data_IF_917947672493
#
_entry.id   IF_917947672493
#
_cell.length_a   1.000
_cell.length_b   1.000
_cell.length_c   1.000
_cell.angle_alpha   90.00
_cell.angle_beta   90.00
_cell.angle_gamma   90.00
#
_symmetry.space_group_name_H-M   'P 1'
#
loop_
_entity.id
_entity.type
_entity.pdbx_description
1 polymer ?
#
# COMPACT_ATOMS: atom_id res chain seq x y z
N UNK A 1 -3.00 21.22 25.49
CA UNK A 1 -2.87 21.14 24.60
C UNK A 1 -3.33 20.10 24.18
N UNK A 2 -4.04 19.64 23.06
CA UNK A 2 -4.28 18.26 22.55
C UNK A 2 -4.28 17.60 21.08
N UNK A 3 -3.51 16.90 21.55
CA UNK A 3 -2.85 16.06 19.98
C UNK A 3 -3.33 15.31 19.15
N UNK A 4 -3.02 14.94 18.23
CA UNK A 4 -4.26 13.47 17.18
C UNK A 4 -3.18 12.94 16.56
N UNK A 5 -2.63 12.23 16.50
CA UNK A 5 -1.78 11.34 15.37
C UNK A 5 -2.87 10.32 15.01
N UNK A 6 -3.38 10.50 13.15
CA UNK A 6 -3.72 10.16 12.57
C UNK A 6 -3.10 9.21 11.44
N UNK A 7 -1.77 8.70 12.14
CA UNK A 7 -0.83 7.60 11.18
C UNK A 7 -1.51 6.57 11.82
N UNK A 8 -1.22 5.56 10.63
CA UNK A 8 -2.06 3.88 10.42
C UNK A 8 -3.73 3.90 11.30
N UNK A 9 -4.13 4.80 11.47
CA UNK A 9 -5.25 4.80 11.39
C UNK A 9 -6.27 5.96 11.10
N UNK A 10 -6.05 6.56 9.81
CA UNK A 10 -6.75 7.22 9.02
C UNK A 10 -7.87 7.79 8.91
N UNK A 11 -8.40 8.67 9.61
CA UNK A 11 -9.82 8.95 9.15
C UNK A 11 -9.86 9.65 8.17
N UNK A 12 -10.89 9.27 7.13
CA UNK A 12 -10.92 10.15 5.32
C UNK A 12 -12.16 10.50 5.31
N UNK A 13 -13.04 10.13 5.67
CA UNK A 13 -14.64 10.49 5.52
C UNK A 13 -15.18 11.45 6.56
N UNK A 14 -15.67 12.43 5.85
CA UNK A 14 -16.68 13.74 6.93
C UNK A 14 -17.00 13.46 7.75
N UNK A 15 -17.77 12.02 7.78
CA UNK A 15 -19.38 11.82 8.70
C UNK A 15 -18.07 11.14 9.99
N UNK A 16 -17.34 10.40 9.55
CA UNK A 16 -16.06 9.45 10.76
C UNK A 16 -15.32 10.60 11.62
N UNK A 17 -15.11 12.01 10.85
CA UNK A 17 -14.16 13.18 11.01
C UNK A 17 -15.26 13.66 12.35
N UNK A 18 -16.34 13.64 11.64
CA UNK A 18 -17.55 14.54 12.43
C UNK A 18 -17.80 14.08 13.64
N UNK A 19 -18.15 11.96 13.57
CA UNK A 19 -18.25 11.77 14.57
C UNK A 19 -17.34 11.29 15.76
N UNK A 20 -15.77 11.57 15.09
CA UNK A 20 -14.69 11.40 16.16
C UNK A 20 -14.54 13.14 16.74
N UNK A 21 -14.81 14.12 16.68
CA UNK A 21 -15.02 15.46 16.76
C UNK A 21 -16.35 15.55 18.34
N UNK A 22 -17.21 14.97 17.57
CA UNK A 22 -18.68 15.03 18.56
C UNK A 22 -18.01 14.38 19.70
N UNK A 23 -17.73 13.28 19.72
CA UNK A 23 -17.33 12.95 21.31
C UNK A 23 -16.05 12.81 21.91
N UNK A 24 -14.95 13.56 21.14
CA UNK A 24 -13.20 14.30 21.58
C UNK A 24 -13.39 15.74 21.37
N UNK A 25 -14.14 16.75 20.83
CA UNK A 25 -13.56 18.04 20.81
C UNK A 25 -12.78 18.37 19.80
N UNK A 26 -12.46 19.42 19.76
CA UNK A 26 -11.80 19.97 19.18
C UNK A 26 -10.06 19.66 19.52
N UNK A 27 -9.06 20.09 18.44
CA UNK A 27 -7.79 19.41 18.72
C UNK A 27 -6.40 20.83 18.81
N UNK A 28 -5.53 20.56 19.18
CA UNK A 28 -4.54 21.87 18.76
C UNK A 28 -3.89 21.35 17.86
N UNK A 29 -3.09 20.47 18.07
CA UNK A 29 -1.90 19.77 16.71
C UNK A 29 -2.80 18.22 16.09
N UNK A 30 -2.74 18.18 15.14
CA UNK A 30 -3.22 17.38 14.32
C UNK A 30 -1.62 16.71 13.24
N UNK A 31 -1.15 15.64 13.60
CA UNK A 31 -0.28 14.64 12.73
C UNK A 31 -0.69 13.97 11.73
N UNK A 32 -0.10 13.83 10.61
CA UNK A 32 -0.79 12.57 9.63
C UNK A 32 0.09 12.88 8.76
N UNK A 33 -0.64 11.40 7.74
CA UNK A 33 -0.01 11.16 6.78
C UNK A 33 0.15 11.87 5.34
N UNK A 34 0.82 12.02 4.75
CA UNK A 34 0.88 13.50 3.59
C UNK A 34 1.10 12.96 2.40
N UNK A 35 1.61 11.90 2.08
CA UNK A 35 1.94 11.20 0.45
C UNK A 35 1.39 9.59 0.39
N UNK A 36 1.42 9.17 -0.93
CA UNK A 36 1.30 7.97 -0.75
C UNK A 36 2.83 7.24 -0.58
N UNK A 37 3.23 5.77 -0.24
CA UNK A 37 3.45 5.26 0.67
C UNK A 37 3.96 4.01 -0.15
N UNK A 38 3.19 3.05 -1.41
CA UNK A 38 2.67 1.78 -1.47
C UNK A 38 2.22 1.99 -2.65
N UNK A 39 2.73 1.03 -3.67
CA UNK A 39 1.93 0.87 -4.76
C UNK A 39 0.56 1.53 -5.47
N UNK A 40 1.13 2.20 -6.09
CA UNK A 40 -0.45 3.49 -6.99
C UNK A 40 -0.48 3.34 -8.50
N UNK A 41 -0.69 1.76 -8.84
CA UNK A 41 -0.55 2.25 -10.34
C UNK A 41 0.76 1.74 -11.28
N UNK A 42 0.55 1.08 -12.14
CA UNK A 42 2.18 0.36 -12.90
C UNK A 42 2.65 1.86 -13.33
N UNK A 43 3.85 1.83 -14.15
CA UNK A 43 4.28 2.79 -14.97
C UNK A 43 3.49 3.68 -15.55
N UNK A 44 2.34 3.25 -16.76
CA UNK A 44 2.07 3.70 -17.29
C UNK A 44 0.79 4.79 -16.99
N UNK A 45 0.36 4.53 -15.64
CA UNK A 45 -0.90 4.76 -15.14
C UNK A 45 -0.72 6.25 -13.94
N UNK A 46 0.41 6.82 -14.71
CA UNK A 46 0.47 8.00 -13.68
C UNK A 46 -0.97 9.25 -13.34
N UNK A 47 -2.04 9.01 -13.99
CA UNK A 47 -3.24 9.27 -13.76
C UNK A 47 -3.59 8.58 -12.35
N UNK A 48 -3.44 7.58 -12.19
CA UNK A 48 -3.81 7.15 -10.81
C UNK A 48 -3.06 7.41 -9.74
N UNK A 49 -1.53 7.83 -10.01
CA UNK A 49 -0.21 8.42 -9.07
C UNK A 49 -1.30 9.68 -8.43
N UNK A 50 -1.08 10.51 -9.50
CA UNK A 50 -1.30 11.93 -9.37
C UNK A 50 -3.05 11.87 -8.67
N UNK A 51 -3.91 11.08 -8.77
CA UNK A 51 -4.84 11.19 -8.36
C UNK A 51 -4.63 11.25 -6.56
N UNK A 52 -3.85 9.66 -6.03
CA UNK A 52 -3.71 9.03 -5.12
C UNK A 52 -3.00 10.24 -4.33
N UNK A 53 -2.06 11.15 -4.58
CA UNK A 53 -1.29 12.38 -3.88
C UNK A 53 -2.35 13.36 -3.92
N UNK A 54 -3.07 13.93 -4.77
CA UNK A 54 -4.28 14.64 -4.68
C UNK A 54 -4.95 14.30 -3.59
N UNK A 55 -5.91 13.26 -3.78
CA UNK A 55 -6.74 12.69 -2.64
C UNK A 55 -5.62 12.70 -1.22
N UNK A 56 -4.82 12.54 -0.62
CA UNK A 56 -3.76 12.88 0.31
C UNK A 56 -3.87 14.34 0.74
N UNK A 57 -3.89 15.32 -0.12
CA UNK A 57 -3.86 16.21 0.44
C UNK A 57 -5.44 17.10 0.71
N UNK A 58 -6.05 16.77 -0.06
CA UNK A 58 -7.93 16.50 0.67
C UNK A 58 -7.78 16.14 1.64
N UNK A 59 -7.65 14.97 2.16
CA UNK A 59 -7.77 14.30 3.31
C UNK A 59 -6.81 15.34 4.43
N UNK A 60 -5.74 15.62 4.63
CA UNK A 60 -5.38 16.15 5.48
C UNK A 60 -6.18 17.99 5.63
N UNK A 61 -6.98 18.40 4.71
CA UNK A 61 -7.48 19.26 4.50
C UNK A 61 -8.55 19.18 5.25
N UNK A 62 -9.09 18.99 5.20
CA UNK A 62 -10.41 17.66 5.51
C UNK A 62 -10.48 17.18 7.17
N UNK A 63 -9.51 16.45 7.51
CA UNK A 63 -8.46 16.53 9.20
C UNK A 63 -8.77 17.83 9.56
N UNK A 64 -7.63 18.81 9.31
CA UNK A 64 -7.34 19.81 10.13
C UNK A 64 -8.79 20.80 10.53
N UNK A 65 -9.61 20.62 9.19
CA UNK A 65 -10.24 21.90 9.00
C UNK A 65 -11.48 21.38 9.93
N UNK A 66 -12.31 20.19 9.61
CA UNK A 66 -13.23 19.55 10.85
C UNK A 66 -12.79 19.47 12.50
N UNK A 67 -11.64 19.13 12.37
CA UNK A 67 -11.42 19.03 13.70
C UNK A 67 -10.70 19.97 14.54
N UNK A 68 -10.77 21.32 13.64
CA UNK A 68 -10.73 22.62 13.79
C UNK A 68 -9.42 22.87 14.60
N UNK A 69 -8.29 22.59 13.87
CA UNK A 69 -6.80 22.46 14.50
C UNK A 69 -6.01 23.58 14.46
N UNK A 70 -5.38 23.49 15.37
CA UNK A 70 -4.52 24.94 15.39
C UNK A 70 -3.47 25.00 14.23
N UNK A 71 -2.61 23.53 14.33
CA UNK A 71 -1.50 23.29 13.45
C UNK A 71 -1.65 22.03 13.06
N UNK A 72 -1.50 21.83 11.62
CA UNK A 72 -1.30 20.44 11.14
C UNK A 72 0.28 20.40 11.36
N UNK A 73 0.47 19.09 11.59
CA UNK A 73 2.06 18.23 11.19
C UNK A 73 2.01 17.12 10.15
N UNK A 74 2.23 17.39 9.07
CA UNK A 74 2.44 16.79 8.29
C UNK A 74 3.68 15.92 8.25
N UNK A 75 3.92 14.51 8.99
CA UNK A 75 5.13 13.77 9.61
C UNK A 75 5.54 12.66 9.47
N UNK A 76 4.38 11.77 7.95
CA UNK A 76 4.74 10.70 8.28
C UNK A 76 4.31 10.33 5.97
N UNK A 77 4.90 9.81 5.62
CA UNK A 77 5.41 9.32 4.22
C UNK A 77 6.56 10.08 3.28
N UNK A 78 7.47 10.43 3.87
CA UNK A 78 9.10 11.00 3.80
C UNK A 78 9.24 9.43 2.79
N UNK A 79 8.97 9.56 1.40
CA UNK A 79 9.50 8.10 0.81
C UNK A 79 9.92 8.43 -0.17
N UNK A 80 11.08 7.33 -0.44
CA UNK A 80 11.93 7.65 -1.68
C UNK A 80 11.40 6.28 -2.49
N UNK A 81 11.05 5.54 -3.65
CA UNK A 81 10.97 4.38 -3.97
C UNK A 81 12.70 4.23 -5.34
N UNK A 82 13.47 3.50 -4.61
CA UNK A 82 14.42 3.39 -4.81
C UNK A 82 15.31 2.44 -5.66
N UNK A 83 14.41 1.44 -6.28
CA UNK A 83 14.36 0.43 -7.27
C UNK A 83 13.82 0.53 -8.45
N UNK A 84 14.93 0.53 -9.58
CA UNK A 84 14.29 0.52 -10.95
C UNK A 84 13.07 0.15 -11.40
N UNK A 85 12.54 -0.93 -10.58
CA UNK A 85 11.45 -1.67 -10.50
C UNK A 85 9.78 -1.18 -10.28
N UNK A 86 10.26 -0.01 -9.09
CA UNK A 86 9.27 0.43 -8.70
C UNK A 86 9.59 2.79 -9.18
N UNK A 87 10.85 3.04 -9.18
CA UNK A 87 11.43 4.73 -9.10
C UNK A 87 10.48 5.57 -10.16
N UNK A 88 9.41 4.95 -10.75
CA UNK A 88 8.72 5.26 -11.96
C UNK A 88 7.40 6.27 -10.91
N UNK A 89 7.09 5.61 -9.36
CA UNK A 89 6.48 6.23 -8.65
C UNK A 89 6.57 7.33 -7.89
N UNK A 90 7.87 7.93 -8.14
CA UNK A 90 8.59 9.21 -7.26
C UNK A 90 7.60 10.45 -8.08
N UNK A 91 7.33 10.09 -9.42
CA UNK A 91 6.69 11.25 -10.35
C UNK A 91 5.45 11.94 -9.77
N UNK A 92 4.79 11.74 -9.06
CA UNK A 92 3.35 11.97 -8.57
C UNK A 92 3.55 12.03 -7.10
N UNK A 93 4.61 12.12 -6.45
CA UNK A 93 4.60 12.20 -4.80
C UNK A 93 4.01 13.22 -4.27
N UNK A 94 3.39 13.91 -3.10
CA UNK A 94 3.70 15.10 -2.50
C UNK A 94 5.47 15.08 -1.84
N UNK A 95 5.51 16.33 -2.04
CA UNK A 95 6.75 16.95 -1.65
C UNK A 95 6.08 17.69 -0.14
N UNK A 96 7.46 17.82 0.93
CA UNK A 96 7.30 19.08 2.28
C UNK A 96 6.63 20.27 1.48
N UNK A 97 7.28 20.71 0.49
CA UNK A 97 7.18 22.22 -0.19
C UNK A 97 5.97 22.24 -1.25
N UNK A 98 5.88 21.34 -1.67
CA UNK A 98 3.99 21.04 -2.34
C UNK A 98 3.04 21.02 -1.42
N UNK A 99 3.30 20.43 -0.28
CA UNK A 99 2.06 20.34 0.77
C UNK A 99 1.66 22.01 1.59
N UNK A 100 3.00 22.51 2.01
CA UNK A 100 3.29 23.94 2.56
C UNK A 100 2.77 24.86 1.29
N UNK A 101 2.98 24.45 0.39
CA UNK A 101 2.43 25.46 -1.32
C UNK A 101 0.94 25.52 -1.08
N UNK A 102 0.28 24.13 -0.92
CA UNK A 102 -0.79 23.56 -0.72
C UNK A 102 -1.55 23.96 0.33
N UNK A 103 -1.52 24.62 1.37
CA UNK A 103 -1.64 24.76 2.67
C UNK A 103 -1.64 26.24 3.24
N UNK A 104 -1.28 27.10 2.57
CA UNK A 104 -0.58 28.50 2.58
C UNK A 104 -2.00 29.48 2.59
N UNK A 105 -2.13 30.54 3.59
CA UNK A 105 -3.28 30.82 4.01
C UNK A 105 -5.00 30.37 4.39
N UNK A 106 -4.40 29.40 5.03
CA UNK A 106 -5.44 28.11 5.60
C UNK A 106 -5.89 28.85 6.91
N UNK A 107 -6.55 28.15 7.50
CA UNK A 107 -7.16 28.66 9.14
C UNK A 107 -6.25 27.91 10.32
N UNK A 108 -5.53 26.95 9.32
CA UNK A 108 -4.54 26.36 10.67
C UNK A 108 -3.45 26.39 10.04
N UNK A 109 -1.93 26.38 10.71
CA UNK A 109 -0.96 26.41 10.27
C UNK A 109 -0.38 24.71 9.59
N UNK A 110 0.38 25.48 9.03
CA UNK A 110 0.66 23.36 8.83
C UNK A 110 2.83 23.89 8.91
N UNK A 111 2.86 22.66 9.48
CA UNK A 111 4.46 22.48 9.78
C UNK A 111 5.24 21.40 9.59
N UNK A 112 6.21 21.34 8.77
CA UNK A 112 6.76 20.07 8.76
C UNK A 112 8.21 20.61 9.19
N UNK A 113 8.51 18.52 10.17
CA UNK A 113 9.72 18.99 10.79
C UNK A 113 10.92 18.42 10.17
N UNK A 114 11.81 18.71 10.63
CA UNK A 114 13.54 17.88 10.05
C UNK A 114 13.08 16.40 11.11
N UNK A 115 14.11 15.32 10.97
CA UNK A 115 14.20 14.12 11.63
C UNK A 115 15.06 15.32 12.80
N UNK A 116 14.79 15.12 14.08
CA UNK A 116 15.63 15.30 15.44
C UNK A 116 15.07 17.07 15.74
N UNK A 117 14.08 17.91 14.77
CA UNK A 117 14.09 19.15 15.01
C UNK A 117 13.13 18.81 16.48
N UNK A 118 12.99 19.75 17.10
CA UNK A 118 12.52 19.94 18.57
C UNK A 118 12.00 21.37 18.57
N UNK A 119 10.73 21.68 18.68
CA UNK A 119 9.61 22.93 18.99
C UNK A 119 8.91 22.95 20.21
N UNK A 120 8.81 24.05 21.17
CA UNK A 120 8.12 24.08 22.16
C UNK A 120 6.49 24.21 21.55
N UNK A 121 5.29 23.31 21.67
CA UNK A 121 4.01 22.95 21.52
C UNK A 121 3.37 24.31 21.31
N UNK A 122 3.42 24.97 22.14
CA UNK A 122 2.23 26.19 22.08
C UNK A 122 3.01 27.23 21.34
N UNK A 123 4.27 27.51 20.38
CA UNK A 123 4.43 28.06 19.73
C UNK A 123 4.96 27.29 18.75
N UNK A 124 4.69 26.00 17.69
CA UNK A 124 4.97 25.94 16.74
C UNK A 124 5.13 26.60 15.17
N UNK A 125 6.03 26.73 14.96
CA UNK A 125 6.41 27.51 13.55
C UNK A 125 7.16 26.93 12.67
N UNK A 126 7.05 26.88 11.45
CA UNK A 126 7.81 26.47 9.99
C UNK A 126 8.97 27.19 10.49
N UNK A 127 10.10 26.12 10.20
CA UNK A 127 11.17 26.38 10.59
C UNK A 127 12.13 26.06 8.83
N UNK A 128 12.43 27.28 8.42
CA UNK A 128 13.19 26.94 6.97
C UNK A 128 14.38 26.05 6.52
N UNK A 129 15.26 26.36 8.03
CA UNK A 129 15.89 25.23 7.81
C UNK A 129 15.38 23.51 7.70
N UNK A 130 14.41 23.39 8.21
CA UNK A 130 13.67 21.87 7.95
C UNK A 130 13.21 21.87 6.80
N UNK A 131 12.87 23.04 5.95
CA UNK A 131 12.27 22.97 4.70
C UNK A 131 13.23 22.38 3.35
N UNK A 132 14.57 23.11 4.02
CA UNK A 132 15.93 23.13 3.22
C UNK A 132 16.01 21.56 3.15
N UNK A 133 16.25 21.25 4.70
CA UNK A 133 16.96 19.61 4.90
C UNK A 133 15.96 18.55 3.55
N UNK A 134 14.62 18.63 3.42
CA UNK A 134 13.79 17.61 2.70
C UNK A 134 14.27 18.36 1.42
N UNK A 135 14.46 19.62 0.84
CA UNK A 135 14.55 19.97 -0.28
C UNK A 135 15.57 19.42 -0.85
N UNK A 136 16.87 19.53 0.29
CA UNK A 136 18.33 18.84 -0.24
C UNK A 136 18.08 17.42 -0.35
N UNK A 137 18.02 17.20 0.72
CA UNK A 137 17.31 15.33 0.73
C UNK A 137 17.18 14.47 -0.50
N UNK A 138 15.78 15.05 -0.75
CA UNK A 138 15.34 14.86 -1.93
C UNK A 138 15.61 14.73 -3.52
N UNK A 139 16.65 16.43 -3.59
CA UNK A 139 17.85 16.29 -5.14
C UNK A 139 18.48 15.49 -4.67
N UNK A 140 19.33 14.99 -3.34
CA UNK A 140 20.24 14.33 -3.54
C UNK A 140 20.38 13.05 -3.71
N UNK A 141 19.08 12.28 -3.47
CA UNK A 141 18.69 11.16 -3.56
C UNK A 141 17.96 10.85 -4.78
N UNK A 142 17.27 12.05 -5.46
CA UNK A 142 16.96 11.74 -6.85
C UNK A 142 18.50 11.40 -7.46
N UNK A 143 19.66 12.22 -7.82
CA UNK A 143 20.63 11.41 -8.19
C UNK A 143 21.61 10.51 -7.67
N UNK A 144 21.32 9.99 -6.98
CA UNK A 144 22.11 8.43 -6.46
C UNK A 144 21.50 7.23 -7.50
N UNK A 145 21.93 6.30 -7.80
CA UNK A 145 21.86 5.08 -8.69
C UNK A 145 20.63 4.21 -7.91
N UNK A 146 19.68 3.93 -8.42
CA UNK A 146 18.80 3.17 -8.21
C UNK A 146 19.19 1.67 -7.93
N UNK A 147 18.59 0.79 -7.09
CA UNK A 147 19.05 -0.57 -6.47
C UNK A 147 18.24 -1.16 -7.68
N UNK A 148 18.86 -2.66 -7.33
CA UNK A 148 18.37 -3.41 -8.45
C UNK A 148 18.43 -4.86 -8.04
N UNK A 149 17.42 -6.27 -8.04
CA UNK A 149 17.56 -7.19 -7.92
C UNK A 149 18.68 -7.74 -8.29
N UNK A 150 18.98 -8.42 -7.32
CA UNK A 150 20.55 -9.61 -7.40
C UNK A 150 20.04 -10.61 -8.15
N UNK A 151 20.79 -11.84 -7.67
CA UNK A 151 20.36 -13.07 -8.66
C UNK A 151 19.06 -13.43 -8.56
N UNK A 152 19.12 -14.00 -9.51
CA UNK A 152 17.38 -14.89 -10.05
C UNK A 152 17.57 -16.17 -9.05
N UNK A 153 16.33 -16.44 -8.74
CA UNK A 153 16.05 -17.38 -8.01
C UNK A 153 15.45 -18.58 -9.41
N UNK A 154 15.94 -19.56 -8.96
CA UNK A 154 15.96 -20.59 -10.48
C UNK A 154 14.04 -21.46 -10.19
N UNK A 155 13.44 -21.76 -11.53
CA UNK A 155 12.16 -22.32 -11.60
C UNK A 155 12.21 -23.41 -10.78
N UNK A 156 12.97 -24.50 -10.10
CA UNK A 156 13.02 -25.45 -8.89
C UNK A 156 13.28 -25.11 -8.39
N UNK A 157 13.72 -24.06 -7.24
CA UNK A 157 13.55 -23.31 -5.92
C UNK A 157 11.97 -22.47 -5.76
N UNK A 158 11.31 -21.61 -7.20
CA UNK A 158 10.49 -21.02 -6.94
C UNK A 158 9.85 -21.76 -7.25
N UNK A 159 9.42 -23.37 -7.64
CA UNK A 159 8.73 -24.53 -7.01
C UNK A 159 8.53 -24.97 -6.24
N UNK A 160 9.67 -25.42 -5.38
CA UNK A 160 9.63 -25.64 -3.71
C UNK A 160 9.27 -24.99 -3.07
N UNK A 161 9.41 -23.48 -3.14
CA UNK A 161 8.74 -22.47 -2.16
C UNK A 161 7.66 -22.13 -2.37
N UNK A 162 6.59 -22.41 -3.59
CA UNK A 162 5.93 -22.87 -3.81
C UNK A 162 4.79 -23.96 -3.39
N UNK A 163 5.41 -24.88 -3.48
CA UNK A 163 5.44 -26.69 -2.90
C UNK A 163 4.47 -25.99 -1.33
N UNK A 164 5.90 -25.08 -0.57
CA UNK A 164 5.49 -25.43 0.53
C UNK A 164 4.65 -23.97 0.87
N UNK A 165 4.52 -22.72 0.17
CA UNK A 165 3.40 -22.09 0.27
C UNK A 165 1.98 -22.93 0.62
N UNK A 166 1.49 -23.35 -0.86
CA UNK A 166 0.65 -23.73 -0.86
C UNK A 166 0.06 -25.03 0.48
N UNK A 167 0.79 -25.74 0.63
CA UNK A 167 0.65 -26.67 2.27
C UNK A 167 0.51 -25.46 3.31
N UNK A 168 1.09 -25.09 3.49
CA UNK A 168 1.01 -23.55 4.32
C UNK A 168 -0.36 -23.09 4.18
N UNK A 169 -0.71 -22.82 3.20
CA UNK A 169 -2.34 -21.92 3.06
C UNK A 169 -3.53 -22.39 3.36
N UNK A 170 -3.48 -24.09 2.75
CA UNK A 170 -3.96 -25.40 2.66
C UNK A 170 -3.98 -25.54 4.30
N UNK A 171 -3.15 -25.56 5.12
CA UNK A 171 -2.90 -26.21 6.33
C UNK A 171 -4.07 -25.29 7.58
N UNK A 172 -3.88 -23.69 7.35
CA UNK A 172 -4.25 -22.64 8.05
C UNK A 172 -5.85 -22.69 7.69
N UNK A 173 -6.37 -22.66 6.69
CA UNK A 173 -7.53 -22.04 5.99
C UNK A 173 -8.56 -23.85 5.63
N UNK A 174 -9.46 -23.24 5.23
CA UNK A 174 -10.75 -24.44 4.81
C UNK A 174 -10.18 -24.62 3.66
N UNK A 175 -9.77 -25.92 3.22
CA UNK A 175 -9.82 -26.02 1.71
C UNK A 175 -10.82 -26.19 1.14
N UNK A 176 -12.05 -26.64 1.33
CA UNK A 176 -13.42 -26.45 0.90
C UNK A 176 -13.77 -25.63 0.69
N UNK A 177 -13.91 -24.37 1.26
CA UNK A 177 -13.86 -22.92 0.93
C UNK A 177 -13.44 -22.63 -0.08
N UNK A 178 -11.74 -22.70 0.21
CA UNK A 178 -10.67 -22.37 -1.19
C UNK A 178 -11.13 -22.97 -2.24
N UNK A 179 -11.39 -24.21 -2.58
CA UNK A 179 -12.19 -25.17 -3.25
C UNK A 179 -13.15 -24.75 -4.11
N UNK A 180 -14.08 -24.12 -3.39
CA UNK A 180 -15.29 -23.66 -3.76
C UNK A 180 -15.21 -22.46 -4.47
N UNK A 181 -14.80 -21.26 -4.34
CA UNK A 181 -14.30 -20.30 -4.44
C UNK A 181 -13.51 -20.31 -5.88
N UNK A 182 -12.51 -20.83 -5.89
CA UNK A 182 -11.58 -21.39 -7.28
C UNK A 182 -12.71 -22.25 -8.04
N UNK A 183 -13.75 -23.02 -8.15
CA UNK A 183 -14.90 -23.24 -8.83
C UNK A 183 -15.42 -22.05 -9.45
N UNK A 184 -15.80 -21.02 -8.66
CA UNK A 184 -16.80 -19.64 -8.88
C UNK A 184 -15.88 -18.83 -9.96
N UNK A 185 -15.75 -19.01 -10.91
CA UNK A 185 -15.27 -18.10 -11.66
C UNK A 185 -15.67 -16.21 -11.80
N UNK A 186 -16.84 -16.26 -11.45
CA UNK A 186 -17.04 -14.83 -11.75
C UNK A 186 -16.64 -13.72 -10.46
N UNK A 187 -16.31 -14.76 -9.51
CA UNK A 187 -15.95 -13.54 -7.91
C UNK A 187 -14.76 -13.92 -8.29
N UNK A 188 -13.53 -14.27 -9.57
CA UNK A 188 -12.22 -14.16 -9.20
C UNK A 188 -11.24 -14.54 -8.62
N UNK A 189 -12.13 -15.45 -7.09
CA UNK A 189 -11.25 -15.99 -5.74
C UNK A 189 -10.52 -17.17 -6.40
N UNK A 190 -9.15 -16.97 -5.98
CA UNK A 190 -8.15 -18.29 -5.81
C UNK A 190 -8.12 -18.75 -7.85
N UNK A 191 -8.08 -18.16 -8.35
CA UNK A 191 -8.15 -18.40 -9.64
C UNK A 191 -6.69 -18.38 -10.39
N UNK A 192 -6.45 -19.03 -11.19
CA UNK A 192 -4.74 -19.23 -12.14
C UNK A 192 -4.66 -17.97 -12.29
N UNK A 193 -3.47 -17.93 -12.32
CA UNK A 193 -2.71 -16.42 -12.58
C UNK A 193 -1.54 -16.06 -13.19
N UNK A 194 -1.23 -15.70 -14.37
CA UNK A 194 -0.18 -16.01 -15.13
C UNK A 194 0.81 -14.24 -14.97
N UNK A 195 2.08 -14.95 -14.15
CA UNK A 195 2.99 -14.29 -13.42
C UNK A 195 4.52 -14.26 -14.68
N UNK A 196 4.24 -13.00 -15.22
CA UNK A 196 5.88 -12.99 -15.77
C UNK A 196 6.83 -12.35 -15.26
N UNK A 197 7.95 -13.52 -15.18
CA UNK A 197 9.42 -12.89 -14.16
C UNK A 197 10.79 -12.37 -15.31
N UNK A 198 10.52 -10.79 -14.94
CA UNK A 198 11.61 -10.38 -15.50
C UNK A 198 13.11 -11.15 -16.08
N UNK A 199 13.35 -11.57 -15.07
CA UNK A 199 14.82 -11.81 -14.84
C UNK A 199 14.89 -13.19 -15.63
N UNK A 200 14.00 -14.03 -15.75
CA UNK A 200 13.64 -15.86 -16.00
C UNK A 200 13.41 -15.68 -18.26
N UNK A 201 12.79 -14.07 -18.33
CA UNK A 201 11.89 -13.84 -19.26
C UNK A 201 11.14 -14.64 -19.87
N UNK A 202 10.45 -15.03 -18.97
CA UNK A 202 9.51 -16.25 -19.34
C UNK A 202 8.00 -16.36 -18.39
N UNK A 203 6.86 -16.58 -18.34
CA UNK A 203 5.82 -16.90 -17.55
C UNK A 203 5.54 -17.66 -17.13
N UNK A 204 4.63 -17.62 -16.02
CA UNK A 204 3.94 -18.68 -15.16
C UNK A 204 2.92 -18.89 -14.85
N UNK A 205 2.39 -19.76 -14.64
CA UNK A 205 0.83 -19.96 -14.12
C UNK A 205 1.02 -20.35 -12.62
N UNK A 206 0.00 -19.81 -11.59
CA UNK A 206 0.22 -19.96 -10.48
C UNK A 206 -1.12 -20.18 -10.19
N UNK A 207 -1.66 -21.81 -9.22
CA UNK A 207 -2.79 -21.77 -8.86
C UNK A 207 -2.26 -22.54 -7.39
N UNK A 208 -3.33 -21.80 -6.09
CA UNK A 208 -3.02 -23.39 -5.16
C UNK A 208 -3.19 -24.59 -5.29
N UNK A 209 -3.80 -24.97 -6.03
CA UNK A 209 -4.04 -26.81 -6.33
C UNK A 209 -3.34 -27.12 -7.77
N UNK A 210 -2.67 -26.11 -8.20
CA UNK A 210 -1.72 -27.43 -9.72
C UNK A 210 -0.29 -26.10 -9.64
N UNK A 211 0.07 -25.41 -8.37
CA UNK A 211 1.49 -25.07 -8.00
C UNK A 211 1.79 -24.05 -9.03
N UNK A 212 2.86 -24.10 -9.41
CA UNK A 212 3.72 -22.93 -10.57
C UNK A 212 3.91 -23.95 -11.68
N UNK A 213 3.76 -23.64 -12.63
CA UNK A 213 3.93 -24.27 -13.92
C UNK A 213 4.54 -23.26 -14.91
N UNK A 214 5.59 -23.58 -15.78
CA UNK A 214 5.45 -22.48 -17.14
C UNK A 214 4.62 -22.55 -17.73
N UNK A 215 4.24 -21.16 -18.58
CA UNK A 215 3.46 -21.09 -19.47
C UNK A 215 4.00 -20.04 -20.52
N UNK A 216 3.49 -20.15 -21.93
CA UNK A 216 3.60 -19.77 -22.99
C UNK A 216 2.85 -18.60 -23.35
N UNK A 217 1.93 -18.05 -21.84
CA UNK A 217 1.08 -16.78 -22.33
C UNK A 217 1.63 -15.40 -22.15
N UNK A 218 1.42 -14.78 -23.19
CA UNK A 218 2.17 -13.21 -23.25
C UNK A 218 1.76 -12.01 -23.05
N UNK A 219 0.60 -12.33 -22.35
CA UNK A 219 -0.11 -11.23 -21.73
C UNK A 219 -0.13 -11.68 -20.00
N UNK A 220 0.65 -11.16 -19.17
CA UNK A 220 0.40 -11.33 -17.73
C UNK A 220 -0.04 -10.72 -16.99
N UNK A 221 -0.44 -11.18 -16.18
CA UNK A 221 -2.07 -11.03 -15.14
C UNK A 221 -0.75 -9.75 -14.23
N UNK A 222 0.56 -10.39 -13.69
CA UNK A 222 1.55 -9.64 -12.92
C UNK A 222 3.27 -9.32 -13.33
N UNK A 223 3.67 -8.74 -13.52
CA UNK A 223 5.27 -8.65 -13.66
C UNK A 223 6.08 -8.64 -12.89
N UNK A 224 7.02 -8.85 -12.24
CA UNK A 224 7.53 -9.16 -11.08
C UNK A 224 9.18 -9.96 -11.46
N UNK A 225 9.99 -9.43 -10.47
CA UNK A 225 11.78 -9.95 -10.37
C UNK A 225 10.86 -11.58 -9.76
N UNK A 226 11.48 -12.53 -10.02
CA UNK A 226 11.89 -14.11 -9.37
C UNK A 226 11.74 -14.08 -7.75
N UNK A 227 12.80 -12.47 -7.27
CA UNK A 227 13.23 -12.49 -5.49
C UNK A 227 11.67 -11.81 -5.43
N UNK A 228 10.74 -10.97 -5.94
CA UNK A 228 9.82 -10.91 -5.22
C UNK A 228 8.65 -12.06 -5.57
N UNK A 229 8.46 -12.71 -6.46
CA UNK A 229 7.61 -13.84 -5.86
C UNK A 229 8.34 -14.88 -4.99
N UNK A 230 9.30 -15.06 -5.07
CA UNK A 230 9.85 -16.43 -3.76
C UNK A 230 9.98 -15.56 -2.16
N UNK A 231 9.81 -14.02 -2.76
CA UNK A 231 9.51 -13.47 -1.03
C UNK A 231 8.53 -13.65 -0.93
N UNK A 232 7.35 -13.82 -1.81
CA UNK A 232 5.59 -13.99 -1.57
C UNK A 232 5.57 -15.58 -1.07
N UNK A 233 6.30 -16.30 -1.54
CA UNK A 233 6.35 -17.95 -1.04
C UNK A 233 7.14 -18.43 0.55
N UNK A 234 7.90 -17.52 0.65
CA UNK A 234 8.54 -17.49 1.66
C UNK A 234 7.79 -16.87 3.33
N UNK A 235 7.16 -15.99 3.02
CA UNK A 235 6.28 -15.32 4.37
C UNK A 235 4.87 -14.85 4.05
N UNK A 236 4.56 -15.07 4.99
CA UNK A 236 2.65 -15.05 4.89
C UNK A 236 2.01 -13.41 4.89
N UNK A 237 3.39 -12.38 5.07
CA UNK A 237 3.20 -10.81 4.62
C UNK A 237 3.71 -10.49 3.73
N UNK A 238 4.56 -11.43 2.57
CA UNK A 238 5.06 -11.05 1.75
C UNK A 238 3.72 -10.59 0.65
N UNK A 239 3.21 -11.02 0.01
CA UNK A 239 2.26 -9.90 -0.86
C UNK A 239 2.21 -8.44 -0.21
N UNK A 240 1.78 -8.44 1.07
CA UNK A 240 1.61 -7.00 1.48
C UNK A 240 2.91 -6.42 1.41
N UNK A 241 3.99 -6.86 1.83
CA UNK A 241 5.55 -6.28 1.36
C UNK A 241 5.72 -5.91 0.23
N UNK A 242 5.43 -6.67 -0.98
CA UNK A 242 5.26 -6.47 -2.64
C UNK A 242 4.71 -5.48 -2.76
N UNK A 243 3.26 -4.82 -2.04
CA UNK A 243 2.01 -3.95 -2.47
C UNK A 243 2.69 -2.69 -1.61
N UNK A 244 3.95 -2.71 -0.94
CA UNK A 244 4.11 -1.70 -0.18
C UNK A 244 5.57 -1.12 -0.78
N UNK A 245 6.66 -2.17 -1.21
CA UNK A 245 7.74 -1.23 -2.11
C UNK A 245 7.09 -1.38 -3.34
N UNK A 246 6.18 -1.96 -3.95
CA UNK A 246 5.41 -1.88 -5.52
C UNK A 246 6.75 -2.24 -6.42
N UNK A 247 7.43 -3.10 -6.06
CA UNK A 247 8.39 -4.00 -7.27
C UNK A 247 7.90 -4.99 -8.41
N UNK A 248 6.51 -4.48 -8.82
CA UNK A 248 5.59 -4.99 -9.75
C UNK A 248 4.83 -4.22 -10.50
N UNK A 249 4.63 -5.04 -12.03
CA UNK A 249 4.01 -3.90 -12.72
C UNK A 249 2.57 -5.35 -13.00
N UNK A 250 1.19 -4.29 -13.11
CA UNK A 250 -0.13 -5.16 -12.67
C UNK A 250 -1.34 -3.67 -13.59
N UNK A 251 -2.20 -4.09 -14.43
CA UNK A 251 -3.32 -2.94 -14.65
C UNK A 251 -3.86 -3.27 -13.55
N UNK A 252 -5.37 -2.30 -13.67
CA UNK A 252 -6.69 -2.52 -12.25
C UNK A 252 -6.87 -3.94 -12.06
N UNK A 253 -7.28 -4.13 -13.51
CA UNK A 253 -8.18 -5.81 -13.39
C UNK A 253 -7.43 -6.70 -12.79
N UNK A 254 -6.15 -7.17 -13.07
CA UNK A 254 -5.35 -7.97 -12.96
C UNK A 254 -5.23 -8.08 -11.73
N UNK A 255 -4.62 -6.70 -10.96
CA UNK A 255 -4.25 -6.44 -9.60
C UNK A 255 -5.19 -6.91 -8.54
N UNK A 256 -6.81 -6.86 -9.07
CA UNK A 256 -8.19 -7.18 -8.04
C UNK A 256 -7.25 -8.76 -8.23
N UNK A 257 -7.44 -9.50 -9.24
CA UNK A 257 -7.16 -10.79 -8.91
C UNK A 257 -5.73 -11.57 -8.40
N UNK A 258 -4.86 -10.52 -8.75
CA UNK A 258 -3.42 -11.50 -7.81
C UNK A 258 -3.61 -10.68 -6.37
N UNK A 259 -4.41 -9.48 -5.76
CA UNK A 259 -4.92 -9.74 -4.29
C UNK A 259 -6.02 -10.80 -3.61
N UNK A 260 -6.88 -11.25 -5.11
CA UNK A 260 -7.48 -12.32 -4.77
C UNK A 260 -7.08 -13.73 -4.48
N UNK A 261 -5.90 -14.21 -5.15
CA UNK A 261 -4.86 -15.06 -5.17
C UNK A 261 -3.81 -15.24 -3.73
N UNK A 262 -3.34 -13.65 -3.45
CA UNK A 262 -2.25 -13.70 -2.71
C UNK A 262 -2.49 -13.16 -1.10
N UNK A 263 -3.72 -12.11 -1.25
CA UNK A 263 -4.24 -11.83 0.24
C UNK A 263 -4.48 -12.32 1.49
N UNK A 264 -4.70 -14.10 1.46
CA UNK A 264 -4.71 -15.03 2.30
C UNK A 264 -3.57 -15.16 3.10
N UNK A 265 -2.62 -14.88 2.30
CA UNK A 265 -1.48 -15.28 3.15
C UNK A 265 -1.35 -13.70 4.06
N UNK A 266 -2.09 -12.25 3.94
CA UNK A 266 -1.92 -11.66 4.81
C UNK A 266 -2.85 -11.56 5.91
N UNK A 267 -4.14 -12.46 5.31
CA UNK A 267 -4.78 -12.54 6.42
C UNK A 267 -4.30 -13.44 7.27
N UNK A 268 -3.87 -14.74 7.04
CA UNK A 268 -3.11 -15.49 8.14
C UNK A 268 -2.00 -14.79 8.48
N UNK A 269 -1.24 -13.97 8.46
CA UNK A 269 -0.18 -13.24 9.55
C UNK A 269 -0.93 -12.08 10.25
N UNK A 270 -2.22 -11.58 10.12
CA UNK A 270 -3.23 -11.30 10.86
C UNK A 270 -3.68 -11.86 11.97
N UNK A 271 -3.16 -13.41 11.69
CA UNK A 271 -3.98 -14.36 12.83
C UNK A 271 -5.22 -14.66 12.35
N UNK A 272 -6.12 -14.37 10.97
CA UNK A 272 -7.18 -14.91 10.53
C UNK A 272 -7.24 -16.06 9.87
N UNK A 273 -8.04 -17.34 9.87
CA UNK A 273 -7.68 -18.11 9.03
C UNK A 273 -9.03 -17.98 8.01
N UNK A 274 -8.98 -18.29 6.92
CA UNK A 274 -9.90 -18.52 6.02
C UNK A 274 -11.03 -19.51 6.10
N UNK A 275 -11.91 -19.55 7.25
CA UNK A 275 -12.31 -20.72 8.11
C UNK A 275 -13.93 -20.07 7.90
N UNK A 276 -14.65 -21.22 8.29
CA UNK A 276 -16.26 -21.03 8.32
C UNK A 276 -16.49 -20.18 9.64
N UNK A 277 -16.00 -20.40 10.72
CA UNK A 277 -15.57 -19.13 11.67
C UNK A 277 -15.06 -18.00 11.28
N UNK A 278 -14.72 -17.90 10.12
CA UNK A 278 -14.77 -16.10 10.01
C UNK A 278 -16.46 -15.76 9.06
N UNK A 279 -16.59 -16.42 9.04
CA UNK A 279 -18.16 -16.13 8.38
C UNK A 279 -19.41 -15.76 9.18
N UNK A 280 -18.83 -16.12 10.66
CA UNK A 280 -19.70 -16.04 11.72
C UNK A 280 -19.24 -15.01 12.51
N UNK A 281 -18.04 -14.43 11.90
CA UNK A 281 -17.57 -13.21 12.33
C UNK A 281 -17.82 -11.61 11.33
N UNK A 282 -19.31 -11.23 11.14
CA UNK A 282 -19.80 -10.16 10.10
C UNK A 282 -19.00 -9.54 9.77
N UNK A 283 -18.59 -8.59 11.31
CA UNK A 283 -17.45 -7.07 10.82
C UNK A 283 -16.43 -7.20 10.42
N UNK A 284 -15.55 -8.28 10.72
CA UNK A 284 -14.29 -8.64 10.09
C UNK A 284 -14.46 -8.83 8.27
N UNK A 285 -15.52 -9.74 7.88
CA UNK A 285 -15.74 -9.97 6.84
C UNK A 285 -16.35 -9.11 6.47
N UNK A 286 -17.38 -7.87 6.52
CA UNK A 286 -17.80 -6.93 6.22
C UNK A 286 -16.36 -5.77 5.91
N UNK A 287 -15.45 -6.06 6.72
CA UNK A 287 -14.42 -4.86 6.73
C UNK A 287 -13.31 -5.55 5.53
N UNK A 288 -13.70 -6.98 5.33
CA UNK A 288 -12.28 -7.57 4.72
C UNK A 288 -12.70 -7.23 2.76
N UNK A 289 -13.91 -7.46 2.91
CA UNK A 289 -14.78 -7.70 1.32
C UNK A 289 -15.07 -5.36 1.23
N UNK A 290 -15.06 -4.84 2.47
CA UNK A 290 -15.53 -3.64 2.62
C UNK A 290 -14.06 -2.97 2.22
N UNK A 291 -12.84 -3.16 2.39
CA UNK A 291 -11.53 -2.85 2.09
C UNK A 291 -11.08 -3.66 0.58
N UNK A 292 -11.49 -4.39 0.50
CA UNK A 292 -11.27 -5.16 -1.21
C UNK A 292 -12.80 -4.22 -2.12
N UNK A 293 -13.95 -4.28 -1.47
CA UNK A 293 -14.17 -3.08 -2.30
C UNK A 293 -14.22 -2.10 -2.48
N UNK A 294 -13.38 -1.34 -1.78
CA UNK A 294 -12.88 0.59 -1.50
C UNK A 294 -11.51 0.49 -2.25
N UNK A 295 -10.80 -0.65 -2.61
CA UNK A 295 -9.51 -0.65 -2.95
C UNK A 295 -10.53 -0.86 -4.51
N UNK A 296 -11.29 -1.58 -4.78
CA UNK A 296 -11.85 -1.76 -6.31
C UNK A 296 -12.60 -0.66 -6.74
N UNK A 297 -13.50 0.01 -5.63
CA UNK A 297 -14.35 1.06 -6.17
C UNK A 297 -13.43 2.95 -6.14
N UNK A 298 -12.71 2.62 -5.46
CA UNK A 298 -11.83 4.30 -5.03
C UNK A 298 -10.45 4.34 -6.40
N UNK A 299 -10.53 3.01 -7.06
CA UNK A 299 -10.02 3.06 -8.83
C UNK A 299 -11.10 3.13 -9.43
N UNK A 300 -12.09 3.59 -9.39
CA UNK A 300 -13.14 4.38 -10.64
C UNK A 300 -12.49 5.55 -10.69
#
# INVERSE_FOLDING_TARGET
IKILNLNDCPMREEKEINKFRKKHGNFDIVLSQYSYAAWKGGANNKIYRENAAKKKLEFLERQATILNCKTLIPFASFVYFSNELNSYMNDSINTPEKVIKKFVNKKFNTVILAPKEVQEMDNLKQNQASLDFWKDTINDISLKPKDRYGKSVSFENLKTECETYNRRILKKNSKFLIFFLHKIKIMHFFQTINIKLYDHNKSYNYSIFKGLVESENQDPDVSMHSQSLAFIFKNEFGFDTLTVNGCFESNKKNFSKFVQTFGIGTLNAAGLSFSLSLLAEPLIIFSFFTRLKNVVKKLI
#
